data_IF_169915051011
#
_entry.id   IF_169915051011
#
_cell.length_a   1.000
_cell.length_b   1.000
_cell.length_c   1.000
_cell.angle_alpha   90.00
_cell.angle_beta   90.00
_cell.angle_gamma   90.00
#
_symmetry.space_group_name_H-M   'P 1'
#
loop_
_entity.id
_entity.type
_entity.pdbx_description
1 polymer ?
#
# COMPACT_ATOMS: atom_id res chain seq x y z
N UNK A 1 -3.57 10.71 -4.05
CA UNK A 1 -3.31 11.04 -3.42
C UNK A 1 -1.69 10.88 -2.83
N UNK A 2 -0.63 11.91 -2.52
CA UNK A 2 0.90 11.97 -2.46
C UNK A 2 0.67 12.01 -0.70
N UNK A 3 2.01 11.80 -0.56
CA UNK A 3 2.40 11.83 1.17
C UNK A 3 2.41 13.00 1.40
N UNK A 4 2.08 14.08 0.39
CA UNK A 4 1.94 15.55 1.42
C UNK A 4 0.96 15.49 2.39
N UNK A 5 -0.39 15.04 1.50
CA UNK A 5 -1.51 15.27 2.05
C UNK A 5 -1.77 14.19 3.08
N UNK A 6 -0.92 13.19 2.80
CA UNK A 6 -1.38 12.15 4.29
C UNK A 6 -0.82 12.80 5.68
N UNK A 7 0.73 13.69 5.39
CA UNK A 7 1.56 13.91 6.47
C UNK A 7 0.58 14.86 6.94
N UNK A 8 -0.14 16.41 5.72
CA UNK A 8 -0.93 17.60 6.52
C UNK A 8 -2.41 16.88 7.62
N UNK A 9 -2.45 15.27 7.69
CA UNK A 9 -3.93 15.10 8.01
C UNK A 9 -3.28 14.33 9.30
N UNK A 10 -1.62 14.53 9.56
CA UNK A 10 -1.51 13.74 11.05
C UNK A 10 -0.79 14.44 11.51
N UNK A 11 -0.98 14.57 13.08
CA UNK A 11 -0.06 15.25 14.13
C UNK A 11 1.07 13.92 14.61
N UNK A 12 2.19 13.77 14.17
CA UNK A 12 3.27 12.56 14.39
C UNK A 12 4.17 12.80 15.88
N UNK A 13 3.74 13.95 16.25
CA UNK A 13 3.91 14.89 17.52
C UNK A 13 3.20 13.66 18.86
N UNK A 14 1.83 13.31 18.86
CA UNK A 14 1.56 12.41 19.68
C UNK A 14 1.21 11.25 19.31
N UNK A 15 1.82 10.63 18.61
CA UNK A 15 1.40 9.39 18.05
C UNK A 15 3.34 8.94 17.21
N UNK A 16 3.36 7.39 17.95
CA UNK A 16 4.67 7.06 17.71
C UNK A 16 4.67 6.16 16.48
N UNK A 17 4.18 6.79 15.56
CA UNK A 17 4.01 6.54 14.05
C UNK A 17 5.12 7.13 13.26
N UNK A 18 5.98 6.75 12.71
CA UNK A 18 7.20 7.60 11.99
C UNK A 18 7.02 7.77 11.17
N UNK A 19 7.32 9.57 11.03
CA UNK A 19 6.73 10.38 10.45
C UNK A 19 6.94 9.78 8.48
N UNK A 20 6.33 10.37 7.77
CA UNK A 20 7.01 9.46 5.94
C UNK A 20 8.07 10.38 5.62
N UNK A 21 9.46 9.43 5.80
CA UNK A 21 10.56 9.74 5.58
C UNK A 21 10.42 9.82 3.89
N UNK A 22 10.79 11.04 2.88
CA UNK A 22 10.92 10.71 1.65
C UNK A 22 11.67 10.26 1.40
N UNK A 23 11.68 8.35 1.15
CA UNK A 23 12.35 7.18 0.62
C UNK A 23 13.00 8.49 -1.10
N UNK A 24 14.36 8.43 -0.97
CA UNK A 24 15.13 8.67 -2.25
C UNK A 24 14.18 7.99 -3.52
N UNK A 25 13.73 8.62 -4.81
CA UNK A 25 13.03 8.02 -5.37
C UNK A 25 14.10 7.46 -6.27
N UNK A 26 13.61 5.95 -6.03
CA UNK A 26 14.89 4.88 -7.02
C UNK A 26 14.90 4.86 -8.14
N UNK A 27 14.92 5.99 -8.55
CA UNK A 27 15.62 5.84 -9.94
C UNK A 27 16.73 5.11 -10.58
N UNK A 28 15.83 3.79 -10.89
CA UNK A 28 17.28 2.72 -11.29
C UNK A 28 16.92 1.25 -11.26
N UNK A 29 15.38 0.97 -10.96
CA UNK A 29 15.02 -0.52 -10.76
C UNK A 29 13.91 -0.73 -11.73
N UNK A 30 13.70 -1.52 -12.51
CA UNK A 30 12.83 -2.04 -13.26
C UNK A 30 11.16 -1.65 -12.56
N UNK A 31 10.83 -0.39 -13.33
CA UNK A 31 9.70 0.17 -12.80
C UNK A 31 8.51 -0.82 -11.90
N UNK A 32 7.96 -0.75 -10.97
CA UNK A 32 6.97 -1.05 -10.57
C UNK A 32 6.97 -2.20 -9.81
N UNK A 33 7.40 -1.43 -8.56
CA UNK A 33 6.87 -2.41 -6.98
C UNK A 33 5.49 -3.02 -7.02
N UNK A 34 4.93 -4.78 -6.50
CA UNK A 34 3.79 -4.66 -5.98
C UNK A 34 4.35 -5.47 -5.26
N UNK A 35 3.24 -5.77 -3.97
CA UNK A 35 2.97 -7.42 -3.28
C UNK A 35 1.66 -7.31 -2.38
N UNK A 36 1.59 -8.70 -2.88
CA UNK A 36 0.66 -9.12 -2.47
C UNK A 36 0.63 -10.52 -0.95
N UNK A 37 0.47 -9.72 0.20
CA UNK A 37 0.33 -10.71 1.60
C UNK A 37 -0.84 -11.15 1.69
N UNK A 38 -0.67 -12.59 2.00
CA UNK A 38 -1.85 -13.33 2.88
C UNK A 38 -1.76 -12.98 3.89
N UNK A 39 -2.61 -12.47 4.60
CA UNK A 39 -2.82 -11.84 6.25
C UNK A 39 -4.29 -12.85 6.94
N UNK A 40 -3.68 -13.72 7.85
CA UNK A 40 -4.34 -14.48 7.67
C UNK A 40 -4.60 -13.98 9.74
N UNK A 41 -5.48 -13.05 9.77
CA UNK A 41 -6.08 -12.50 11.03
C UNK A 41 -7.32 -13.32 11.15
N UNK A 42 -8.04 -12.28 12.14
CA UNK A 42 -9.68 -12.92 12.29
C UNK A 42 -10.39 -13.12 11.50
N UNK A 43 -10.08 -12.45 9.98
CA UNK A 43 -10.35 -12.99 8.81
C UNK A 43 -9.30 -12.97 7.99
N UNK A 44 -9.34 -14.36 7.54
CA UNK A 44 -8.56 -14.37 6.10
C UNK A 44 -8.67 -13.58 5.28
N UNK A 45 -7.37 -12.63 4.67
CA UNK A 45 -7.27 -11.20 3.71
C UNK A 45 -6.61 -11.50 3.11
N UNK A 46 -6.36 -10.72 2.08
CA UNK A 46 -5.26 -10.49 1.00
C UNK A 46 -4.70 -9.24 1.52
N UNK A 47 -3.46 -8.45 1.52
CA UNK A 47 -3.08 -7.15 1.07
C UNK A 47 -2.65 -6.59 -0.13
N UNK A 48 -3.22 -5.89 -0.78
CA UNK A 48 -2.58 -5.68 -2.20
C UNK A 48 -2.24 -4.42 -2.41
N UNK A 49 -0.56 -4.53 -2.54
CA UNK A 49 0.24 -3.22 -2.36
C UNK A 49 0.69 -2.98 -3.61
N UNK A 50 0.33 -1.72 -4.32
CA UNK A 50 1.15 -0.91 -5.77
C UNK A 50 2.07 -0.23 -4.97
N UNK A 51 3.14 0.26 -5.85
CA UNK A 51 3.80 1.13 -5.88
C UNK A 51 3.52 2.01 -7.23
N UNK A 52 2.92 3.58 -7.06
CA UNK A 52 2.62 4.36 -7.47
C UNK A 52 3.18 5.80 -6.90
N UNK A 53 3.76 6.44 -7.51
CA UNK A 53 4.55 7.64 -7.46
C UNK A 53 5.60 7.53 -5.67
N UNK A 54 6.66 6.23 -5.57
CA UNK A 54 6.85 6.08 -4.32
C UNK A 54 6.34 6.14 -3.34
N UNK A 55 5.01 5.38 -3.92
CA UNK A 55 4.00 5.56 -2.18
C UNK A 55 3.62 4.14 -2.47
N UNK A 56 3.59 3.16 -1.49
CA UNK A 56 2.57 2.23 -1.42
C UNK A 56 1.02 2.14 -1.44
N UNK A 57 0.11 2.33 -2.23
CA UNK A 57 -1.07 2.37 -2.15
C UNK A 57 -1.60 0.67 -1.81
N UNK A 58 -2.24 0.58 -1.11
CA UNK A 58 -2.52 -0.44 -0.42
C UNK A 58 -4.33 -0.85 -0.05
N UNK A 59 -4.69 -2.12 -0.22
CA UNK A 59 -5.95 -2.06 -0.35
C UNK A 59 -6.13 -3.17 0.21
N UNK A 60 -6.98 -4.14 1.08
CA UNK A 60 -7.72 -5.67 1.63
C UNK A 60 -8.39 -5.63 0.68
N UNK A 61 -8.06 -6.73 0.26
CA UNK A 61 -8.90 -8.13 -1.04
C UNK A 61 -9.46 -9.05 -0.11
N UNK A 62 -10.40 -9.16 0.70
CA UNK A 62 -10.76 -10.73 1.43
C UNK A 62 -11.28 -12.02 0.63
N UNK A 63 -11.04 -11.91 -0.46
CA UNK A 63 -11.31 -13.14 -1.70
C UNK A 63 -9.72 -13.69 -2.43
N UNK A 64 -9.02 -12.62 -2.36
CA UNK A 64 -7.59 -12.70 -2.59
C UNK A 64 -7.84 -12.15 -4.24
N UNK A 65 -6.63 -11.79 -4.93
CA UNK A 65 -6.94 -11.88 -6.50
C UNK A 65 -7.29 -12.82 -7.32
N UNK A 66 -8.27 -12.02 -8.35
CA UNK A 66 -8.51 -13.10 -9.10
C UNK A 66 -7.72 -13.06 -10.45
N UNK A 67 -7.07 -14.27 -10.82
CA UNK A 67 -6.81 -14.84 -12.31
C UNK A 67 -7.98 -14.80 -13.30
N UNK A 68 -9.34 -14.53 -12.90
CA UNK A 68 -10.40 -14.61 -14.03
C UNK A 68 -11.10 -13.11 -14.14
N UNK A 69 -10.46 -11.99 -15.48
CA UNK A 69 -11.01 -11.00 -16.06
C UNK A 69 -12.21 -10.38 -15.93
N UNK A 70 -13.35 -11.60 -15.66
CA UNK A 70 -14.48 -10.78 -15.18
C UNK A 70 -14.75 -10.95 -14.14
N UNK A 71 -14.39 -11.12 -13.19
CA UNK A 71 -14.64 -11.01 -11.31
C UNK A 71 -13.30 -10.15 -11.12
N UNK A 72 -14.93 -9.52 -10.61
CA UNK A 72 -14.16 -8.12 -9.40
C UNK A 72 -14.01 -8.78 -8.45
N UNK A 73 -13.16 -8.13 -7.73
CA UNK A 73 -12.91 -8.70 -6.28
C UNK A 73 -12.75 -7.63 -5.44
N UNK A 74 -14.36 -8.02 -4.60
CA UNK A 74 -14.22 -7.18 -3.50
C UNK A 74 -14.40 -7.79 -2.04
#
# INVERSE_FOLDING_TARGET
MGLKEYARKRHFDKTPEPAPAEMPQKEGGRGGFFCVQRHDATRLHYDFRLEVNGVLVSWAVPKGPSLDPTRKAL
#
